data_IF_970765095044
#
_entry.id   IF_970765095044
#
_cell.length_a   1.000
_cell.length_b   1.000
_cell.length_c   1.000
_cell.angle_alpha   90.00
_cell.angle_beta   90.00
_cell.angle_gamma   90.00
#
_symmetry.space_group_name_H-M   'P 1'
#
loop_
_entity.id
_entity.type
_entity.pdbx_description
1 polymer ?
#
# COMPACT_ATOMS: atom_id res chain seq x y z
N UNK A 1 -17.17 66.46 31.88
CA UNK A 1 -18.43 66.03 31.19
C UNK A 1 -17.82 65.50 29.90
N UNK A 2 -16.90 66.25 28.88
CA UNK A 2 -16.30 65.80 28.05
C UNK A 2 -15.47 64.79 27.82
N UNK A 3 -14.74 64.55 28.92
CA UNK A 3 -13.57 63.79 29.24
C UNK A 3 -13.91 62.30 29.58
N UNK A 4 -15.67 62.30 29.99
CA UNK A 4 -15.51 60.96 30.58
C UNK A 4 -16.48 60.33 28.91
N UNK A 5 -16.98 61.03 28.20
CA UNK A 5 -17.05 60.66 27.03
C UNK A 5 -16.41 59.92 26.38
N UNK A 6 -15.17 60.43 25.82
CA UNK A 6 -14.31 60.09 25.39
C UNK A 6 -13.49 58.55 25.93
N UNK A 7 -13.03 58.81 26.90
CA UNK A 7 -13.00 57.57 27.88
C UNK A 7 -13.53 56.78 27.88
N UNK A 8 -15.33 56.86 27.92
CA UNK A 8 -16.21 56.09 27.54
C UNK A 8 -16.20 55.30 26.20
N UNK A 9 -15.57 56.26 25.12
CA UNK A 9 -15.74 55.85 23.98
C UNK A 9 -14.79 54.62 23.50
N UNK A 10 -13.70 55.21 23.88
CA UNK A 10 -11.93 54.16 23.39
C UNK A 10 -12.57 52.83 24.71
N UNK A 11 -12.57 52.85 25.76
CA UNK A 11 -13.11 51.61 26.66
C UNK A 11 -13.83 50.94 25.64
N UNK A 12 -15.23 51.46 25.14
CA UNK A 12 -16.05 50.29 24.03
C UNK A 12 -15.18 49.59 22.83
N UNK A 13 -14.56 50.85 21.99
CA UNK A 13 -13.81 50.39 20.83
C UNK A 13 -12.83 49.29 21.35
N UNK A 14 -12.26 49.45 22.79
CA UNK A 14 -11.32 48.31 22.63
C UNK A 14 -11.46 46.66 23.65
N UNK A 15 -13.06 47.13 24.11
CA UNK A 15 -13.98 45.90 24.11
C UNK A 15 -14.08 44.87 23.03
N UNK A 16 -14.24 45.83 22.00
CA UNK A 16 -14.98 45.69 20.47
C UNK A 16 -14.04 45.05 20.11
N UNK A 17 -12.46 45.31 19.57
CA UNK A 17 -10.99 45.08 18.84
C UNK A 17 -11.04 43.20 19.72
N UNK A 18 -10.92 43.64 20.96
CA UNK A 18 -10.67 42.19 21.98
C UNK A 18 -11.38 41.10 21.85
N UNK A 19 -12.44 41.47 21.61
CA UNK A 19 -14.06 40.55 21.22
C UNK A 19 -13.71 39.99 19.59
N UNK A 20 -13.36 40.81 19.08
CA UNK A 20 -13.68 40.03 17.43
C UNK A 20 -12.22 39.74 17.23
N UNK A 21 -10.87 39.89 17.93
CA UNK A 21 -9.24 39.26 18.31
C UNK A 21 -9.92 38.02 18.56
N UNK A 22 -10.74 37.87 19.33
CA UNK A 22 -10.67 36.25 20.28
C UNK A 22 -11.68 35.22 19.74
N UNK A 23 -12.62 35.91 18.69
CA UNK A 23 -13.71 35.34 18.20
C UNK A 23 -12.41 35.12 17.00
N UNK A 24 -11.82 35.60 16.18
CA UNK A 24 -10.66 35.91 14.73
C UNK A 24 -9.61 34.36 15.78
N UNK A 25 -9.40 34.48 16.56
CA UNK A 25 -8.12 33.16 17.24
C UNK A 25 -9.16 31.80 17.33
N UNK A 26 -10.19 31.98 17.81
CA UNK A 26 -10.81 30.68 18.18
C UNK A 26 -11.57 29.87 16.99
N UNK A 27 -12.17 30.91 15.90
CA UNK A 27 -11.94 30.62 14.46
C UNK A 27 -10.96 30.42 13.67
N UNK A 28 -9.97 30.71 13.92
CA UNK A 28 -7.97 29.86 13.47
C UNK A 28 -7.87 28.65 14.06
N UNK A 29 -8.12 28.37 15.34
CA UNK A 29 -8.31 27.32 16.15
C UNK A 29 -8.94 26.46 15.24
N UNK A 30 -10.53 26.00 15.05
CA UNK A 30 -11.28 25.45 14.39
C UNK A 30 -10.88 24.48 13.12
N UNK A 31 -9.94 25.36 12.20
CA UNK A 31 -9.65 24.67 11.08
C UNK A 31 -8.12 24.13 11.45
N UNK A 32 -7.60 23.55 12.40
CA UNK A 32 -6.24 23.02 12.41
C UNK A 32 -6.69 21.55 12.88
N UNK A 33 -7.97 20.94 12.89
CA UNK A 33 -8.50 19.84 12.74
C UNK A 33 -8.38 19.05 11.03
N UNK A 34 -7.01 19.60 11.01
CA UNK A 34 -6.77 18.41 9.63
C UNK A 34 -6.84 16.77 9.92
N UNK A 35 -7.26 16.20 8.66
CA UNK A 35 -7.65 14.64 8.53
C UNK A 35 -6.07 14.21 9.20
N UNK A 36 -6.35 13.44 10.34
CA UNK A 36 -4.84 12.99 10.82
C UNK A 36 -5.45 11.48 10.23
N UNK A 37 -4.29 10.92 9.77
CA UNK A 37 -4.38 9.55 8.78
C UNK A 37 -4.74 8.19 9.79
N UNK A 38 -5.84 7.48 9.47
CA UNK A 38 -6.87 6.81 9.77
C UNK A 38 -5.88 5.86 10.01
N UNK A 39 -5.97 5.21 12.00
CA UNK A 39 -4.42 4.55 12.04
C UNK A 39 -5.79 3.21 12.58
N UNK A 40 -5.69 2.11 11.51
CA UNK A 40 -6.10 0.42 11.75
C UNK A 40 -5.74 -0.26 12.47
N UNK A 41 -5.96 -1.16 13.05
CA UNK A 41 -5.13 -2.48 13.91
C UNK A 41 -5.59 -3.45 12.76
N UNK A 42 -4.49 -4.57 12.42
CA UNK A 42 -4.57 -5.73 11.65
C UNK A 42 -5.92 -6.51 12.12
N UNK A 43 -6.05 -6.69 13.35
CA UNK A 43 -7.52 -7.00 14.01
C UNK A 43 -8.82 -7.04 13.62
N UNK A 44 -8.70 -5.66 13.50
CA UNK A 44 -9.95 -4.49 13.36
C UNK A 44 -10.75 -4.30 12.44
N UNK A 45 -9.84 -4.26 11.35
CA UNK A 45 -9.82 -4.07 10.02
C UNK A 45 -10.05 -5.93 9.41
N UNK A 46 -9.03 -6.52 9.10
CA UNK A 46 -9.03 -8.35 8.74
C UNK A 46 -9.96 -9.24 9.89
N UNK A 47 -11.04 -9.39 10.55
CA UNK A 47 -10.89 -10.02 11.54
C UNK A 47 -11.38 -11.33 10.97
N UNK A 48 -11.51 -11.76 9.51
CA UNK A 48 -11.70 -13.04 9.08
C UNK A 48 -10.47 -13.78 8.47
N UNK A 49 -8.95 -13.15 8.30
CA UNK A 49 -8.13 -13.30 9.06
C UNK A 49 -7.91 -14.15 10.10
N UNK A 50 -8.22 -13.92 11.56
CA UNK A 50 -8.00 -14.61 12.34
C UNK A 50 -9.07 -15.75 12.65
N UNK A 51 -10.46 -15.38 11.88
CA UNK A 51 -11.40 -16.26 12.15
C UNK A 51 -11.02 -18.25 11.45
N UNK A 52 -10.50 -17.86 10.01
CA UNK A 52 -10.83 -18.75 9.21
C UNK A 52 -9.21 -19.03 9.24
N UNK A 53 -8.20 -18.01 9.31
CA UNK A 53 -6.83 -19.10 9.78
C UNK A 53 -6.28 -19.64 8.72
N UNK A 54 -6.21 -18.72 7.14
CA UNK A 54 -5.99 -19.76 6.10
C UNK A 54 -4.53 -19.58 6.02
N UNK A 55 -4.00 -20.97 5.55
CA UNK A 55 -2.53 -21.82 6.08
C UNK A 55 -1.92 -21.54 4.78
N UNK A 56 -2.90 -21.49 3.18
CA UNK A 56 -1.99 -21.81 2.18
C UNK A 56 -2.40 -20.37 1.16
N UNK A 57 -1.91 -20.02 0.44
CA UNK A 57 -2.52 -18.99 -0.59
C UNK A 57 -1.97 -19.50 -1.88
N UNK A 58 -2.75 -19.42 -2.55
CA UNK A 58 -2.60 -19.23 -4.09
C UNK A 58 -2.66 -18.00 -5.09
N UNK A 59 -1.18 -17.86 -5.49
CA UNK A 59 -1.56 -16.66 -6.31
C UNK A 59 -1.67 -16.41 -7.71
N UNK A 60 -2.79 -15.59 -7.98
CA UNK A 60 -2.77 -16.10 -9.30
C UNK A 60 -2.14 -14.99 -9.93
N UNK A 61 -1.44 -15.13 -11.41
CA UNK A 61 -1.24 -14.26 -12.54
C UNK A 61 -1.65 -12.77 -12.21
N UNK A 62 -0.88 -11.86 -12.44
CA UNK A 62 -1.85 -10.29 -11.87
C UNK A 62 -2.19 -9.65 -13.21
N UNK A 63 -3.51 -8.99 -13.12
CA UNK A 63 -4.02 -8.38 -14.20
C UNK A 63 -3.19 -6.85 -14.27
N UNK A 64 -2.87 -7.03 -15.62
CA UNK A 64 -1.78 -5.42 -15.82
C UNK A 64 -2.13 -4.67 -16.71
N UNK A 65 -2.96 -3.66 -15.82
CA UNK A 65 -2.98 -2.35 -16.73
C UNK A 65 -2.16 -1.53 -16.74
N UNK A 66 -0.64 -1.64 -16.63
CA UNK A 66 0.09 -0.15 -16.37
C UNK A 66 0.83 -0.64 -18.00
N UNK A 67 1.82 0.71 -18.19
CA UNK A 67 2.65 0.88 -19.19
C UNK A 67 3.85 -0.47 -19.31
N UNK A 68 3.97 -0.67 -18.17
CA UNK A 68 5.20 -1.51 -17.92
C UNK A 68 4.50 -3.05 -18.48
N UNK A 69 5.48 -3.53 -19.65
CA UNK A 69 5.24 -4.45 -19.99
C UNK A 69 5.57 -5.65 -19.08
N UNK A 70 7.14 -5.50 -18.52
CA UNK A 70 7.67 -6.37 -17.51
C UNK A 70 7.27 -6.36 -15.91
N UNK A 71 6.17 -5.80 -15.48
CA UNK A 71 5.64 -5.58 -13.99
C UNK A 71 4.97 -6.83 -13.89
N UNK A 72 4.35 -7.04 -14.57
CA UNK A 72 3.87 -9.06 -13.81
C UNK A 72 4.93 -9.50 -13.38
N UNK A 73 6.13 -10.06 -14.12
CA UNK A 73 7.26 -10.71 -14.15
C UNK A 73 8.00 -10.11 -12.73
N UNK A 74 8.05 -9.05 -12.84
CA UNK A 74 8.64 -8.72 -11.29
C UNK A 74 7.93 -8.32 -10.15
N UNK A 75 6.52 -8.00 -10.23
CA UNK A 75 5.94 -8.51 -9.43
C UNK A 75 5.72 -10.04 -8.62
N UNK A 76 5.71 -10.66 -9.61
CA UNK A 76 5.05 -12.52 -9.33
C UNK A 76 6.33 -12.95 -8.56
N UNK A 77 7.67 -12.53 -8.97
CA UNK A 77 9.18 -13.19 -8.36
C UNK A 77 9.35 -12.59 -7.14
N UNK A 78 8.86 -11.50 -6.53
CA UNK A 78 8.93 -11.00 -5.86
C UNK A 78 7.91 -11.28 -4.05
N UNK A 79 6.66 -11.26 -5.07
CA UNK A 79 5.35 -11.61 -3.92
C UNK A 79 5.42 -12.82 -3.15
N UNK A 80 5.85 -13.76 -3.84
CA UNK A 80 6.09 -15.28 -3.27
C UNK A 80 6.64 -15.40 -1.65
N UNK A 81 8.43 -15.02 -1.92
CA UNK A 81 9.27 -14.29 -1.18
C UNK A 81 8.54 -14.03 0.19
N UNK A 82 7.98 -13.03 -0.38
CA UNK A 82 6.99 -11.95 1.08
C UNK A 82 6.08 -12.79 1.53
N UNK A 83 5.34 -13.15 1.28
CA UNK A 83 3.81 -14.09 1.67
C UNK A 83 4.93 -15.52 2.10
N UNK A 84 5.78 -15.81 2.37
CA UNK A 84 6.75 -17.15 2.72
C UNK A 84 7.15 -16.20 4.39
N UNK A 85 7.56 -15.49 3.76
CA UNK A 85 8.01 -14.27 5.37
C UNK A 85 7.14 -13.86 6.45
N UNK A 86 6.00 -13.86 5.52
CA UNK A 86 4.79 -13.66 6.58
C UNK A 86 4.36 -14.92 7.28
N UNK A 87 4.58 -16.39 6.53
CA UNK A 87 4.57 -17.21 7.32
C UNK A 87 3.35 -18.58 6.53
N UNK A 88 3.04 -17.87 5.45
CA UNK A 88 1.86 -18.48 4.81
C UNK A 88 2.46 -19.83 3.78
N UNK A 89 2.02 -20.99 3.55
CA UNK A 89 2.13 -21.75 2.41
C UNK A 89 1.96 -21.25 0.82
N UNK A 90 3.34 -21.14 -0.10
CA UNK A 90 2.38 -20.18 -0.97
C UNK A 90 2.81 -21.56 -2.04
N UNK A 91 2.11 -21.48 -3.26
CA UNK A 91 2.05 -22.40 -4.11
C UNK A 91 3.02 -21.98 -5.11
N UNK A 92 3.81 -22.84 -5.65
CA UNK A 92 5.50 -21.88 -6.57
C UNK A 92 4.63 -21.04 -7.91
N UNK A 93 4.57 -20.04 -8.33
CA UNK A 93 3.55 -19.10 -8.89
C UNK A 93 4.24 -19.69 -10.65
N UNK A 94 5.06 -20.07 -10.48
CA UNK A 94 5.89 -20.47 -11.92
C UNK A 94 5.22 -21.78 -12.53
N UNK A 95 5.10 -22.94 -11.37
CA UNK A 95 4.70 -24.12 -11.68
C UNK A 95 2.56 -23.76 -11.67
N UNK A 96 2.15 -23.10 -11.05
CA UNK A 96 0.68 -23.04 -11.34
C UNK A 96 0.14 -22.21 -12.62
N UNK A 97 1.22 -21.14 -12.60
CA UNK A 97 0.59 -20.14 -14.16
C UNK A 97 1.07 -21.45 -15.11
N UNK A 98 1.69 -22.07 -15.15
CA UNK A 98 1.97 -23.23 -16.47
C UNK A 98 0.68 -24.57 -16.30
N UNK A 99 0.05 -24.46 -15.29
CA UNK A 99 -0.46 -25.52 -15.48
C UNK A 99 -2.13 -25.11 -15.61
N UNK A 100 -2.35 -23.61 -15.43
CA UNK A 100 -3.20 -23.15 -16.17
C UNK A 100 -3.23 -22.75 -17.61
N UNK A 101 -1.90 -22.33 -18.34
CA UNK A 101 -1.67 -22.71 -19.37
C UNK A 101 -2.18 -24.57 -20.26
N UNK A 102 -1.35 -25.16 -19.67
CA UNK A 102 -1.82 -26.64 -19.68
C UNK A 102 -3.69 -26.53 -20.01
N UNK A 103 -3.85 -26.30 -18.88
CA UNK A 103 -5.46 -26.41 -19.65
C UNK A 103 -6.48 -25.17 -20.79
N UNK A 104 -5.49 -24.45 -20.81
CA UNK A 104 -5.86 -23.59 -21.99
C UNK A 104 -6.45 -22.12 -21.78
N UNK A 105 -6.30 -21.71 -20.17
CA UNK A 105 -6.02 -20.49 -19.98
C UNK A 105 -4.75 -19.66 -20.11
N UNK A 106 -4.85 -19.24 -21.12
CA UNK A 106 -3.30 -18.33 -21.53
C UNK A 106 -3.67 -16.71 -21.29
N UNK A 107 -5.19 -16.25 -20.70
CA UNK A 107 -5.34 -15.05 -20.11
C UNK A 107 -5.64 -14.79 -19.04
N UNK A 108 -5.16 -14.02 -18.31
CA UNK A 108 -4.92 -14.00 -16.36
C UNK A 108 -7.07 -13.43 -16.41
N UNK A 109 -7.25 -12.66 -16.98
CA UNK A 109 -8.83 -12.21 -17.16
C UNK A 109 -9.58 -13.51 -16.78
N UNK A 110 -9.31 -14.50 -17.52
CA UNK A 110 -9.76 -15.60 -17.76
C UNK A 110 -10.16 -16.34 -16.10
N UNK A 111 -8.07 -16.59 -15.77
CA UNK A 111 -7.79 -17.38 -14.69
C UNK A 111 -8.78 -16.40 -13.42
N UNK A 112 -8.92 -15.23 -13.65
CA UNK A 112 -9.78 -14.41 -12.44
C UNK A 112 -11.29 -14.45 -12.34
N UNK A 113 -11.91 -15.04 -13.47
CA UNK A 113 -13.13 -15.41 -13.49
C UNK A 113 -13.48 -17.04 -12.99
N UNK A 114 -12.70 -17.97 -12.33
CA UNK A 114 -12.75 -19.43 -12.06
C UNK A 114 -13.29 -19.22 -10.35
N UNK A 115 -14.04 -20.03 -10.52
CA UNK A 115 -14.51 -19.61 -9.05
C UNK A 115 -13.93 -20.31 -7.78
N UNK A 116 -13.92 -20.08 -6.85
CA UNK A 116 -12.76 -20.32 -5.74
C UNK A 116 -12.80 -21.48 -5.46
N UNK A 117 -13.83 -22.09 -5.32
CA UNK A 117 -14.42 -23.30 -4.93
C UNK A 117 -13.25 -24.93 -5.95
N UNK A 118 -13.06 -24.35 -6.74
CA UNK A 118 -12.21 -25.16 -8.39
C UNK A 118 -10.72 -24.44 -7.85
N UNK A 119 -10.00 -23.92 -7.30
CA UNK A 119 -8.90 -23.38 -6.88
C UNK A 119 -8.67 -24.48 -5.37
N UNK A 120 -9.29 -24.78 -4.56
CA UNK A 120 -10.00 -25.91 -3.59
C UNK A 120 -9.55 -26.75 -3.94
N UNK A 121 -9.94 -27.44 -4.99
CA UNK A 121 -10.55 -28.94 -5.71
C UNK A 121 -9.36 -29.12 -6.22
N UNK A 122 -8.67 -28.58 -6.53
CA UNK A 122 -7.44 -28.53 -7.77
C UNK A 122 -6.30 -28.80 -6.86
N UNK A 123 -5.91 -27.41 -5.69
CA UNK A 123 -4.86 -26.99 -5.68
C UNK A 123 -4.77 -27.42 -4.11
N UNK A 124 -6.08 -27.52 -3.44
CA UNK A 124 -6.22 -27.91 -1.61
C UNK A 124 -5.73 -26.04 -1.05
N UNK A 125 -5.78 -25.05 -2.03
CA UNK A 125 -5.64 -23.89 -1.51
C UNK A 125 -6.52 -22.98 -0.50
N UNK A 126 -6.27 -22.42 0.62
CA UNK A 126 -7.49 -21.93 1.44
C UNK A 126 -7.82 -20.79 1.36
N UNK A 127 -6.76 -20.10 0.19
CA UNK A 127 -7.18 -18.59 -0.14
C UNK A 127 -6.34 -18.31 -1.20
N UNK A 128 -6.52 -17.52 -2.03
CA UNK A 128 -6.50 -17.03 -3.52
C UNK A 128 -6.18 -15.19 -3.49
N UNK A 129 -5.09 -15.03 -3.94
CA UNK A 129 -4.35 -14.05 -4.34
C UNK A 129 -4.98 -13.44 -5.45
N UNK A 130 -5.71 -12.65 -5.85
CA UNK A 130 -5.66 -11.31 -6.67
C UNK A 130 -5.28 -10.33 -6.78
N UNK A 131 -4.53 -10.02 -7.55
CA UNK A 131 -4.20 -8.74 -8.11
C UNK A 131 -4.06 -8.08 -9.28
N UNK A 132 -4.14 -6.76 -9.53
CA UNK A 132 -4.15 -5.86 -10.30
C UNK A 132 -3.74 -4.80 -10.57
N UNK A 133 -2.34 -4.74 -11.05
CA UNK A 133 -1.17 -3.77 -11.39
C UNK A 133 -1.75 -2.51 -12.15
N UNK A 134 -2.05 -1.32 -11.42
CA UNK A 134 -2.83 -0.22 -11.89
C UNK A 134 -1.58 0.80 -12.59
N UNK A 135 -0.49 0.73 -11.90
CA UNK A 135 0.61 2.24 -11.69
C UNK A 135 2.14 1.01 -11.97
N UNK A 136 2.97 1.06 -12.78
CA UNK A 136 4.45 0.41 -12.61
C UNK A 136 5.06 1.43 -13.02
N UNK A 137 5.49 2.66 -12.72
CA UNK A 137 5.96 3.83 -13.72
C UNK A 137 7.48 4.53 -12.85
N UNK A 138 8.47 4.29 -13.70
CA UNK A 138 9.44 4.70 -13.54
C UNK A 138 9.95 6.06 -13.71
N UNK A 139 9.95 6.62 -13.12
CA UNK A 139 10.54 8.06 -12.94
C UNK A 139 11.82 8.46 -12.84
N UNK A 140 12.38 9.51 -13.97
CA UNK A 140 13.81 9.76 -13.62
C UNK A 140 13.66 11.33 -13.79
N UNK A 141 14.23 12.08 -13.45
CA UNK A 141 14.32 13.21 -12.19
C UNK A 141 15.92 13.34 -12.69
N UNK A 142 16.43 14.65 -12.57
CA UNK A 142 17.80 15.01 -12.90
C UNK A 142 18.49 15.07 -11.62
N UNK A 143 17.67 14.70 -10.41
CA UNK A 143 18.65 14.37 -9.05
C UNK A 143 17.71 13.40 -7.97
N UNK A 144 16.57 12.38 -8.70
CA UNK A 144 15.93 11.56 -8.56
C UNK A 144 15.65 10.44 -9.30
N UNK A 145 15.47 9.29 -9.07
CA UNK A 145 14.82 8.18 -9.52
C UNK A 145 13.63 7.83 -8.35
N UNK A 146 12.64 7.49 -9.50
CA UNK A 146 11.63 6.60 -7.93
C UNK A 146 10.85 5.68 -8.73
N UNK A 147 10.46 4.12 -8.51
CA UNK A 147 10.10 3.55 -8.81
C UNK A 147 8.04 3.58 -8.33
N UNK A 148 7.00 3.92 -8.80
CA UNK A 148 5.57 4.03 -8.42
C UNK A 148 5.07 2.79 -8.99
N UNK A 149 4.82 2.13 -7.95
CA UNK A 149 3.93 1.01 -8.08
C UNK A 149 2.33 0.99 -7.72
N UNK A 150 1.05 1.01 -8.17
CA UNK A 150 0.33 0.95 -7.55
C UNK A 150 -0.91 -0.40 -7.81
N UNK A 151 -0.93 -1.01 -6.73
CA UNK A 151 -1.70 -2.28 -6.79
C UNK A 151 -2.72 -2.47 -5.52
N UNK A 152 -3.49 -3.00 -6.73
CA UNK A 152 -5.60 -3.48 -5.81
C UNK A 152 -5.05 -5.01 -5.90
N UNK A 153 -5.37 -5.30 -4.40
CA UNK A 153 -5.28 -6.65 -3.75
C UNK A 153 -6.34 -7.51 -3.59
N UNK A 154 -6.62 -8.31 -3.37
CA UNK A 154 -7.74 -9.20 -2.76
C UNK A 154 -7.44 -10.72 -2.54
N UNK A 155 -6.72 -10.84 -0.85
CA UNK A 155 -7.52 -12.35 -0.66
C UNK A 155 -8.74 -12.40 -0.38
N UNK A 156 -9.30 -13.47 -0.99
CA UNK A 156 -10.08 -14.16 -0.69
C UNK A 156 -10.25 -15.62 -0.54
N UNK A 157 -10.87 -16.00 0.38
CA UNK A 157 -11.30 -17.56 1.18
C UNK A 157 -11.71 -18.22 -0.22
N UNK A 158 -11.20 -19.79 -0.18
CA UNK A 158 -11.72 -20.55 -1.69
C UNK A 158 -12.73 -21.46 -0.55
N UNK A 159 -13.18 -21.06 1.20
CA UNK A 159 -14.36 -21.80 1.87
C UNK A 159 -15.48 -21.08 2.01
N UNK A 160 -15.45 -20.02 2.21
CA UNK A 160 -16.83 -18.49 2.81
C UNK A 160 -16.61 -17.90 1.29
N UNK A 161 -15.97 -17.78 0.62
CA UNK A 161 -16.32 -16.37 -0.79
C UNK A 161 -15.80 -15.23 -0.24
N UNK A 162 -15.36 -15.08 1.04
CA UNK A 162 -15.12 -14.09 1.40
C UNK A 162 -13.93 -13.17 1.33
N UNK A 163 -13.92 -12.15 1.28
CA UNK A 163 -12.48 -11.07 1.06
C UNK A 163 -11.86 -11.19 2.14
N UNK A 164 -10.98 -11.85 2.87
CA UNK A 164 -9.82 -12.02 4.10
C UNK A 164 -9.30 -10.97 4.50
N UNK A 165 -8.70 -10.26 3.38
CA UNK A 165 -7.77 -9.10 3.05
C UNK A 165 -7.74 -8.24 1.68
N UNK A 166 -7.57 -6.86 2.07
CA UNK A 166 -7.61 -6.34 0.38
C UNK A 166 -6.76 -5.26 0.97
N UNK A 167 -6.14 -4.54 -0.08
CA UNK A 167 -5.10 -3.34 -0.28
C UNK A 167 -5.23 -2.72 -1.33
N UNK A 168 -5.19 -1.48 -2.15
CA UNK A 168 -5.75 -0.84 -2.62
C UNK A 168 -4.73 0.64 -2.45
N UNK A 169 -3.73 0.53 -2.71
CA UNK A 169 -2.61 1.89 -2.79
C UNK A 169 -1.55 2.18 -3.25
N UNK A 170 -0.68 2.80 -2.72
CA UNK A 170 0.10 3.52 -4.13
C UNK A 170 1.56 3.51 -3.01
N UNK A 171 2.79 2.04 -3.30
CA UNK A 171 4.07 2.53 -2.95
C UNK A 171 4.86 3.65 -3.91
N UNK A 172 5.83 4.11 -3.44
CA UNK A 172 7.14 5.01 -4.14
C UNK A 172 8.36 4.55 -3.30
N UNK A 173 8.89 4.07 -4.37
CA UNK A 173 10.21 3.68 -3.79
C UNK A 173 11.67 4.35 -4.23
N UNK A 174 12.66 5.22 -3.82
CA UNK A 174 13.57 5.83 -4.00
C UNK A 174 14.85 5.01 -4.74
N UNK A 175 14.79 5.00 -5.78
CA UNK A 175 16.05 4.42 -6.65
C UNK A 175 17.47 5.52 -6.51
N UNK A 176 17.45 6.35 -6.25
CA UNK A 176 18.39 7.35 -6.01
C UNK A 176 19.70 7.38 -5.22
N UNK A 177 19.87 5.93 -5.02
CA UNK A 177 20.88 5.07 -4.19
C UNK A 177 21.13 5.99 -2.94
N UNK A 178 20.27 6.71 -1.81
CA UNK A 178 20.32 7.12 -0.09
C UNK A 178 21.96 6.94 0.59
N UNK A 179 22.54 7.58 -0.04
CA UNK A 179 24.22 8.21 1.13
C UNK A 179 23.40 9.69 0.55
N UNK A 180 23.00 10.18 1.66
CA UNK A 180 22.84 11.55 1.80
C UNK A 180 23.90 12.18 2.80
N UNK A 181 24.67 12.73 2.24
CA UNK A 181 26.42 12.74 2.88
C UNK A 181 27.23 13.34 1.89
N UNK A 182 26.66 14.51 1.01
CA UNK A 182 27.37 15.16 -0.10
C UNK A 182 27.13 15.97 -0.35
N UNK A 183 27.36 17.58 -0.06
CA UNK A 183 26.62 18.71 -0.46
C UNK A 183 26.49 18.79 -1.85
N UNK A 184 26.62 19.95 -3.15
CA UNK A 184 26.39 19.79 -4.24
C UNK A 184 27.00 19.23 -5.20
N UNK A 185 28.11 18.84 -5.13
CA UNK A 185 29.31 18.11 -6.13
C UNK A 185 28.94 16.58 -5.37
N UNK A 186 28.00 15.99 -4.27
CA UNK A 186 27.66 14.76 -4.54
C UNK A 186 26.75 14.46 -4.84
N UNK A 187 25.64 15.47 -5.27
CA UNK A 187 24.38 15.40 -5.74
C UNK A 187 24.86 14.91 -7.29
N UNK A 188 25.47 15.89 -8.38
CA UNK A 188 26.06 15.60 -9.49
C UNK A 188 26.51 14.85 -9.64
N UNK A 189 27.75 13.97 -8.79
CA UNK A 189 28.18 13.09 -9.21
C UNK A 189 27.23 11.84 -8.94
N UNK A 190 26.28 11.72 -8.08
CA UNK A 190 24.78 10.97 -7.78
C UNK A 190 24.17 10.78 -8.99
N UNK A 191 23.71 11.76 -9.64
CA UNK A 191 23.10 12.02 -11.17
C UNK A 191 23.82 11.18 -12.34
N UNK A 192 25.15 11.54 -12.17
CA UNK A 192 25.41 11.04 -13.23
C UNK A 192 26.15 9.39 -12.87
N UNK A 193 25.92 8.90 -12.12
CA UNK A 193 26.17 7.59 -11.45
C UNK A 193 24.88 7.07 -11.29
N UNK A 194 23.75 7.47 -11.54
CA UNK A 194 21.92 7.38 -11.41
C UNK A 194 21.40 7.00 -13.39
N UNK A 195 22.27 8.37 -13.72
CA UNK A 195 22.08 8.07 -15.38
C UNK A 195 22.80 6.46 -16.45
N UNK A 196 24.15 6.63 -15.55
CA UNK A 196 24.48 5.48 -16.26
C UNK A 196 24.12 3.79 -15.54
N UNK A 197 23.63 3.79 -14.55
CA UNK A 197 23.34 2.72 -13.83
C UNK A 197 21.79 2.32 -14.16
N UNK A 198 20.52 3.49 -14.46
CA UNK A 198 19.23 3.24 -15.35
C UNK A 198 19.59 2.29 -16.07
N UNK A 199 20.33 2.24 -16.80
CA UNK A 199 20.20 1.28 -18.33
C UNK A 199 20.84 -0.38 -17.58
N UNK A 200 20.84 -0.39 -16.04
CA UNK A 200 21.65 -1.79 -15.47
C UNK A 200 21.27 -1.99 -14.14
N UNK A 201 19.63 -1.06 -13.93
CA UNK A 201 19.04 -1.38 -13.19
C UNK A 201 18.39 -2.65 -12.52
N UNK A 202 19.09 -2.95 -11.78
CA UNK A 202 18.49 -4.31 -11.42
C UNK A 202 16.94 -3.96 -10.50
N UNK A 203 15.76 -4.64 -11.20
CA UNK A 203 14.54 -4.03 -10.20
C UNK A 203 14.02 -4.73 -9.62
N UNK A 204 14.20 -6.03 -9.04
CA UNK A 204 13.69 -7.17 -8.39
C UNK A 204 14.32 -6.29 -6.87
N UNK A 205 15.02 -6.29 -6.19
CA UNK A 205 14.66 -5.28 -4.97
C UNK A 205 14.08 -4.17 -5.02
N UNK A 206 13.98 -3.74 -5.86
CA UNK A 206 12.90 -2.59 -5.60
C UNK A 206 11.12 -2.68 -5.50
N UNK A 207 11.11 -3.89 -6.79
CA UNK A 207 10.00 -4.42 -6.86
C UNK A 207 9.15 -5.43 -5.28
N UNK A 208 10.81 -5.98 -4.91
CA UNK A 208 10.48 -6.31 -3.54
C UNK A 208 10.19 -5.40 -2.30
N UNK A 209 10.90 -4.16 -2.53
CA UNK A 209 10.38 -3.65 -1.08
C UNK A 209 8.86 -2.81 -1.05
N UNK A 210 8.56 -2.78 -2.47
CA UNK A 210 7.36 -1.74 -2.99
C UNK A 210 6.37 -3.76 -2.38
N UNK A 211 5.88 -4.75 -3.04
CA UNK A 211 5.52 -5.26 -1.96
C UNK A 211 6.00 -5.80 -1.00
N UNK A 212 6.65 -5.48 -0.16
CA UNK A 212 6.83 -6.04 1.05
C UNK A 212 5.82 -4.37 1.77
N UNK A 213 5.92 -3.09 1.48
CA UNK A 213 4.92 -2.02 1.88
C UNK A 213 4.05 -2.63 1.60
N UNK A 214 3.40 -2.46 0.56
CA UNK A 214 1.97 -2.95 -0.25
C UNK A 214 1.31 -4.07 1.27
N UNK A 215 2.01 -5.47 1.63
CA UNK A 215 1.89 -5.85 2.09
C UNK A 215 1.90 -6.16 3.92
N UNK A 216 2.48 -4.87 3.81
CA UNK A 216 2.62 -4.47 5.75
C UNK A 216 1.28 -4.71 6.59
N UNK A 217 0.13 -4.78 5.86
CA UNK A 217 -1.14 -4.74 6.57
C UNK A 217 -1.76 -5.98 6.85
N UNK A 218 -0.90 -6.89 5.49
CA UNK A 218 -1.42 -8.74 6.11
C UNK A 218 -1.12 -9.28 7.45
N UNK A 219 -1.99 -9.79 7.64
CA UNK A 219 -1.80 -10.70 9.04
C UNK A 219 -0.94 -11.59 8.93
N UNK A 220 -0.39 -11.97 10.10
CA UNK A 220 0.64 -13.20 9.78
C UNK A 220 -0.01 -14.48 10.11
N UNK A 221 0.76 -15.13 8.65
CA UNK A 221 -0.15 -16.53 8.77
C UNK A 221 0.87 -17.74 9.65
N UNK A 222 0.18 -19.09 9.57
CA UNK A 222 0.54 -19.94 10.64
C UNK A 222 1.79 -20.45 10.65
N UNK A 223 2.96 -19.95 9.76
CA UNK A 223 4.62 -20.53 9.72
C UNK A 223 5.34 -19.35 10.76
N UNK A 224 4.49 -18.21 10.89
CA UNK A 224 5.48 -16.67 11.24
C UNK A 224 5.69 -16.85 12.81
N UNK A 225 6.91 -16.37 13.40
CA UNK A 225 6.74 -16.16 14.97
C UNK A 225 5.63 -15.57 15.73
N UNK A 226 4.71 -14.58 15.12
CA UNK A 226 4.10 -13.79 15.80
C UNK A 226 2.66 -14.47 15.51
N UNK A 227 2.39 -15.31 14.59
CA UNK A 227 1.07 -16.11 14.21
C UNK A 227 0.26 -15.68 15.61
N UNK A 228 -1.21 -14.90 14.85
CA UNK A 228 -2.19 -14.60 15.98
C UNK A 228 -1.82 -13.20 16.87
N UNK A 229 -0.62 -12.79 17.32
CA UNK A 229 -0.46 -12.48 18.32
C UNK A 229 -0.20 -10.55 17.57
N UNK A 230 -0.36 -10.54 16.06
CA UNK A 230 -0.03 -8.96 15.73
C UNK A 230 -1.63 -8.33 15.09
N UNK A 231 -2.74 -8.89 16.01
CA UNK A 231 -4.05 -7.94 15.75
C UNK A 231 -3.79 -6.82 16.24
N UNK A 232 -3.07 -6.40 17.67
CA UNK A 232 -3.03 -4.94 17.31
C UNK A 232 -2.06 -3.86 16.92
N UNK A 233 -1.46 -4.87 16.19
CA UNK A 233 -0.08 -3.62 15.11
C UNK A 233 -1.24 -2.89 14.41
N UNK A 234 -0.95 -1.72 14.03
CA UNK A 234 -1.01 -0.33 13.66
C UNK A 234 -0.59 -0.45 12.16
N UNK A 235 -1.27 0.10 11.18
CA UNK A 235 -1.18 0.23 10.01
C UNK A 235 -1.69 1.67 9.43
N UNK A 236 -1.33 2.13 8.61
CA UNK A 236 -1.88 3.14 7.83
C UNK A 236 -2.96 2.74 6.41
N UNK A 237 -3.94 2.94 6.69
CA UNK A 237 -4.78 2.36 6.28
C UNK A 237 -4.94 3.06 4.71
N UNK A 238 -4.71 3.09 3.48
CA UNK A 238 -4.06 3.44 2.25
C UNK A 238 -5.57 3.24 1.37
N UNK A 239 -6.65 2.42 1.74
CA UNK A 239 -8.11 2.28 0.71
C UNK A 239 -8.70 3.51 0.67
N UNK A 240 -8.89 3.85 -0.65
CA UNK A 240 -9.96 4.85 -0.45
C UNK A 240 -11.44 4.74 0.33
N UNK A 241 -11.86 5.69 0.40
CA UNK A 241 -13.08 5.61 1.34
C UNK A 241 -14.26 4.54 0.89
N UNK A 242 -14.14 4.55 -0.05
CA UNK A 242 -15.19 4.07 -1.33
C UNK A 242 -15.96 3.04 -1.19
N UNK A 243 -15.30 2.19 -0.52
CA UNK A 243 -15.41 1.08 -0.75
C UNK A 243 -16.08 0.34 1.37
N UNK A 244 -16.37 1.39 1.62
CA UNK A 244 -16.86 1.32 3.29
C UNK A 244 -18.31 1.73 3.59
N UNK A 245 -19.24 1.56 2.33
CA UNK A 245 -20.42 1.70 2.59
C UNK A 245 -21.52 0.56 2.08
#
# INVERSE_FOLDING_TARGET
>A
MYSDLIKNKERKMSKQYTTRLFFSVISLFLFVYGCAPTMATKGSEFPLMYEETPTSILILPPINQSTAADAKEYYATTIQEILSYWGYYIFPYEVTADIFKIEGIYDTELVNDVPLTKFREFFGADAVLFTTIKKWDLSYMVLAANLTVSIDAKLKSTISDQVLWNYNGTVVVDLSGGNSGGGLAGLIANAIVTAVQSAMVDYVPHAKTANYRALSSLPYGKYHPQYMTDQSMQFIDQTPNQDKN
#
